data_IF_571001118216
#
_entry.id   IF_571001118216
#
_cell.length_a   1.000
_cell.length_b   1.000
_cell.length_c   1.000
_cell.angle_alpha   90.00
_cell.angle_beta   90.00
_cell.angle_gamma   90.00
#
_symmetry.space_group_name_H-M   'P 1'
#
loop_
_entity.id
_entity.type
_entity.pdbx_description
1 polymer ?
#
# COMPACT_ATOMS: atom_id res chain seq x y z
N UNK A 1 19.46 12.10 3.14
CA UNK A 1 20.32 11.67 3.29
C UNK A 1 20.29 9.86 3.54
N UNK A 2 19.28 9.46 4.29
CA UNK A 2 18.90 8.04 4.48
C UNK A 2 18.69 7.34 3.47
N UNK A 3 17.99 8.29 1.87
CA UNK A 3 17.37 7.12 0.91
C UNK A 3 18.38 7.60 -0.15
N UNK A 4 19.70 8.95 0.07
CA UNK A 4 20.47 9.14 -0.88
C UNK A 4 21.44 7.54 -0.49
N UNK A 5 21.83 7.35 0.44
CA UNK A 5 22.68 6.24 1.18
C UNK A 5 22.10 4.82 0.89
N UNK A 6 20.95 4.44 0.82
CA UNK A 6 19.97 3.28 0.92
C UNK A 6 19.97 3.22 -0.70
N UNK A 7 20.15 4.04 -1.82
CA UNK A 7 20.23 4.03 -2.93
C UNK A 7 20.99 3.73 -3.82
N UNK A 8 22.55 3.92 -2.74
CA UNK A 8 23.79 3.82 -3.26
C UNK A 8 24.22 2.26 -3.46
N UNK A 9 23.35 1.97 -1.86
CA UNK A 9 23.63 0.67 -1.47
C UNK A 9 22.76 -0.25 -2.62
N UNK A 10 21.71 -0.19 -3.41
CA UNK A 10 21.21 -1.10 -4.00
C UNK A 10 21.97 -0.62 -5.23
N UNK A 11 22.57 0.19 -5.63
CA UNK A 11 23.68 -0.08 -7.06
C UNK A 11 24.70 -0.40 -6.70
N UNK A 12 25.60 -0.74 -5.10
CA UNK A 12 26.61 -1.46 -5.42
C UNK A 12 26.58 -2.94 -5.24
N UNK A 13 25.48 -3.15 -4.31
CA UNK A 13 25.38 -4.26 -4.36
C UNK A 13 24.87 -5.31 -5.20
N UNK A 14 23.40 -4.37 -6.09
CA UNK A 14 22.32 -5.06 -7.36
C UNK A 14 21.50 -5.96 -6.24
N UNK A 15 21.13 -5.06 -5.17
CA UNK A 15 19.77 -5.76 -4.14
C UNK A 15 18.77 -4.27 -4.60
N UNK A 16 17.35 -5.46 -4.43
CA UNK A 16 16.21 -4.47 -3.85
C UNK A 16 15.84 -3.99 -2.51
N UNK A 17 15.64 -3.09 -1.99
CA UNK A 17 15.18 -2.54 -0.85
C UNK A 17 13.43 -1.84 -0.99
N UNK A 18 12.96 -2.89 0.45
CA UNK A 18 11.69 -2.45 0.32
C UNK A 18 11.55 -1.81 1.32
N UNK A 19 10.87 -0.76 1.44
CA UNK A 19 10.85 0.60 3.07
C UNK A 19 9.78 0.85 3.39
N UNK A 20 9.86 0.32 4.85
CA UNK A 20 8.17 0.29 5.10
C UNK A 20 8.25 1.86 5.84
N UNK A 21 7.15 3.26 4.94
CA UNK A 21 6.88 3.81 5.98
C UNK A 21 5.73 4.38 6.40
N UNK A 22 5.68 5.51 7.95
CA UNK A 22 4.38 5.44 8.32
C UNK A 22 3.73 6.71 7.39
N UNK A 23 2.37 6.70 7.46
CA UNK A 23 1.31 7.95 7.67
C UNK A 23 2.08 9.29 8.27
N UNK A 24 1.40 10.43 8.04
CA UNK A 24 1.41 11.43 8.48
C UNK A 24 0.68 11.42 9.26
N UNK A 25 0.33 12.21 10.37
CA UNK A 25 -0.96 12.05 11.29
C UNK A 25 -1.89 13.23 11.13
N UNK A 26 -3.15 12.10 10.72
CA UNK A 26 -4.45 13.08 10.17
C UNK A 26 -4.47 14.27 10.88
N UNK A 27 -5.43 15.47 10.34
CA UNK A 27 -6.26 16.29 10.73
C UNK A 27 -7.64 15.90 10.56
N UNK A 28 -8.48 16.48 11.59
CA UNK A 28 -9.78 16.47 11.80
C UNK A 28 -11.11 16.25 10.69
N UNK A 29 -10.38 16.70 9.53
CA UNK A 29 -11.34 16.77 8.67
C UNK A 29 -11.27 15.33 7.08
N UNK A 30 -12.38 15.08 6.97
CA UNK A 30 -12.32 13.57 5.98
C UNK A 30 -12.46 12.27 6.80
N UNK A 31 -12.49 11.43 5.36
CA UNK A 31 -11.64 9.88 6.15
C UNK A 31 -10.70 9.97 6.91
N UNK A 32 -10.42 8.73 8.16
CA UNK A 32 -9.39 8.55 8.57
C UNK A 32 -8.53 7.41 7.40
N UNK A 33 -7.46 7.37 8.11
CA UNK A 33 -6.73 5.88 7.51
C UNK A 33 -6.92 4.47 7.87
N UNK A 34 -7.45 4.87 9.11
CA UNK A 34 -8.35 3.54 9.88
C UNK A 34 -9.63 3.28 9.25
N UNK A 35 -10.02 4.09 8.35
CA UNK A 35 -11.31 3.82 7.82
C UNK A 35 -11.27 3.38 6.17
N UNK A 36 -10.35 3.57 6.08
CA UNK A 36 -9.49 2.94 4.52
C UNK A 36 -9.38 3.92 3.60
N UNK A 37 -9.11 5.10 3.88
CA UNK A 37 -8.70 5.93 2.69
C UNK A 37 -7.32 6.06 2.53
N UNK A 38 -7.15 5.66 0.97
CA UNK A 38 -5.86 5.54 0.17
C UNK A 38 -5.28 7.08 0.57
N UNK A 39 -3.67 6.43 0.88
CA UNK A 39 -3.21 7.47 1.21
C UNK A 39 -2.40 8.18 -0.54
N UNK A 40 -1.76 9.37 -0.06
CA UNK A 40 -1.21 10.00 -1.50
C UNK A 40 0.24 10.12 -0.92
N UNK A 41 1.02 10.33 -1.86
CA UNK A 41 2.52 10.91 -1.66
C UNK A 41 2.73 11.70 -0.58
N UNK A 42 2.15 12.64 -0.41
CA UNK A 42 1.80 13.62 0.26
C UNK A 42 1.83 13.10 2.24
N UNK A 43 0.63 12.11 2.01
CA UNK A 43 0.34 11.45 2.96
C UNK A 43 1.89 10.75 3.91
N UNK A 44 3.00 10.82 3.03
CA UNK A 44 3.99 9.77 4.06
C UNK A 44 4.79 10.66 4.63
N UNK A 45 5.13 10.45 6.00
CA UNK A 45 5.83 11.16 6.99
C UNK A 45 7.23 11.07 5.96
N UNK A 46 7.88 12.58 5.81
CA UNK A 46 9.65 12.80 5.15
C UNK A 46 9.43 12.74 3.96
N UNK A 47 7.70 12.68 3.27
CA UNK A 47 7.74 12.65 1.69
C UNK A 47 8.81 12.99 0.87
N UNK A 48 9.63 14.10 0.75
CA UNK A 48 10.44 14.82 -0.29
C UNK A 48 11.80 13.63 -0.65
N UNK A 49 12.06 13.50 0.47
CA UNK A 49 13.25 12.06 0.18
C UNK A 49 12.68 11.05 -1.02
N UNK A 50 11.43 10.54 -0.33
CA UNK A 50 10.97 8.95 -0.62
C UNK A 50 10.73 9.12 -1.94
N UNK A 51 10.03 10.77 -2.13
CA UNK A 51 9.01 10.91 -3.50
C UNK A 51 10.12 10.95 -4.83
N UNK A 52 11.62 11.91 -3.81
CA UNK A 52 12.02 11.33 -5.36
C UNK A 52 13.58 10.29 -5.91
N UNK A 53 13.74 9.72 -4.64
CA UNK A 53 14.76 8.50 -4.76
C UNK A 53 13.73 7.20 -5.05
N UNK A 54 12.72 7.00 -4.33
CA UNK A 54 12.23 5.82 -4.90
C UNK A 54 11.47 5.60 -5.89
N UNK A 55 11.86 4.63 -6.22
CA UNK A 55 11.47 4.02 -8.02
C UNK A 55 9.99 3.69 -8.28
N UNK A 56 9.47 3.19 -7.13
CA UNK A 56 8.08 2.86 -7.01
C UNK A 56 7.78 2.98 -5.35
N UNK A 57 6.21 3.69 -5.42
CA UNK A 57 5.87 3.34 -4.20
C UNK A 57 4.73 3.04 -4.15
N UNK A 58 3.97 2.15 -3.16
CA UNK A 58 2.97 1.09 -3.55
C UNK A 58 2.18 1.77 -1.79
N UNK A 59 0.41 2.23 -1.82
CA UNK A 59 0.25 2.43 -0.72
C UNK A 59 -1.08 1.16 -0.48
N UNK A 60 -0.37 0.80 0.83
CA UNK A 60 -2.17 -0.18 1.66
C UNK A 60 -2.96 0.07 2.36
N UNK A 61 -4.21 0.07 2.05
CA UNK A 61 -5.66 0.73 3.11
C UNK A 61 -6.13 -0.13 3.41
N UNK A 62 -6.81 -0.15 4.76
CA UNK A 62 -8.10 -1.40 5.29
C UNK A 62 -8.93 -0.47 6.02
N UNK A 63 -9.86 -0.77 6.13
CA UNK A 63 -11.25 0.06 6.60
C UNK A 63 -11.47 -1.55 7.77
N UNK A 64 -10.39 -0.76 8.94
CA UNK A 64 -10.31 -1.54 10.60
C UNK A 64 -11.68 -1.29 11.15
N UNK A 65 -12.80 0.00 11.12
CA UNK A 65 -13.57 0.39 11.57
C UNK A 65 -14.82 -0.44 11.14
N UNK A 66 -14.94 -0.96 10.30
CA UNK A 66 -16.14 -1.55 9.30
C UNK A 66 -16.39 -2.49 10.19
N UNK A 67 -18.44 -2.71 9.70
CA UNK A 67 -18.96 -3.98 10.51
C UNK A 67 -18.85 -5.23 10.01
N UNK A 68 -18.67 -5.28 8.96
CA UNK A 68 -18.45 -6.76 7.95
C UNK A 68 -17.26 -6.90 8.60
N UNK A 69 -16.76 -8.23 8.67
CA UNK A 69 -15.31 -9.10 8.58
C UNK A 69 -14.93 -8.54 7.55
N UNK A 70 -15.57 -9.09 6.87
CA UNK A 70 -14.94 -9.62 5.12
C UNK A 70 -14.60 -8.07 4.58
N UNK A 71 -15.00 -6.59 4.99
CA UNK A 71 -14.62 -5.29 4.48
C UNK A 71 -13.20 -4.83 5.35
N UNK A 72 -13.15 -5.67 6.93
CA UNK A 72 -11.99 -5.44 7.87
C UNK A 72 -11.17 -5.60 7.12
N UNK A 73 -11.30 -7.00 6.49
CA UNK A 73 -10.01 -7.75 6.01
C UNK A 73 -9.58 -7.85 4.59
N UNK A 74 -10.25 -6.80 3.72
CA UNK A 74 -10.14 -6.11 2.46
C UNK A 74 -9.01 -5.07 2.50
N UNK A 75 -7.72 -5.76 1.75
CA UNK A 75 -6.58 -4.25 1.80
C UNK A 75 -7.01 -3.57 0.24
N UNK A 76 -6.90 -2.30 0.40
CA UNK A 76 -6.77 -1.91 -1.31
C UNK A 76 -5.24 -1.28 -1.50
N UNK A 77 -5.09 -1.76 -2.64
CA UNK A 77 -3.44 -1.42 -3.09
C UNK A 77 -3.69 -0.43 -4.13
N UNK A 78 -3.26 0.49 -3.69
CA UNK A 78 -2.64 1.76 -4.94
C UNK A 78 -1.22 1.78 -4.86
N UNK A 79 -0.96 2.29 -6.60
CA UNK A 79 0.46 2.93 -7.05
C UNK A 79 0.72 4.10 -6.68
N UNK A 80 1.63 4.43 -6.08
CA UNK A 80 1.87 6.31 -5.89
C UNK A 80 2.99 6.70 -6.40
N UNK A 81 3.86 6.40 -7.22
CA UNK A 81 4.35 5.86 -7.82
C UNK A 81 4.72 4.78 -8.86
N UNK A 82 5.52 4.82 -10.17
CA UNK A 82 6.36 4.04 -11.01
C UNK A 82 7.06 4.59 -11.89
N UNK A 83 8.23 4.57 -11.58
CA UNK A 83 9.30 5.37 -12.99
C UNK A 83 9.50 4.54 -13.76
N UNK A 84 9.14 3.34 -13.81
CA UNK A 84 9.19 2.31 -15.94
C UNK A 84 7.83 3.16 -16.05
N UNK A 85 7.02 3.07 -15.81
CA UNK A 85 5.71 3.33 -16.63
C UNK A 85 4.86 4.13 -16.48
N UNK A 86 5.43 5.26 -15.26
CA UNK A 86 4.47 6.42 -14.92
C UNK A 86 2.96 6.50 -14.73
N UNK A 87 2.60 5.45 -14.54
CA UNK A 87 1.30 4.58 -14.44
C UNK A 87 0.87 5.00 -12.88
N UNK A 88 -0.20 5.83 -12.30
CA UNK A 88 -0.48 5.43 -10.73
C UNK A 88 -2.00 4.82 -10.68
N UNK A 89 -2.41 4.79 -9.36
CA UNK A 89 -4.20 4.47 -9.30
C UNK A 89 -4.07 3.21 -8.71
N UNK A 90 -5.28 3.32 -8.49
CA UNK A 90 -5.72 1.65 -8.12
C UNK A 90 -5.08 0.43 -8.73
N UNK A 91 -4.54 -0.63 -7.81
CA UNK A 91 -3.93 -1.59 -8.12
C UNK A 91 -4.55 -3.12 -7.73
N UNK A 92 -5.95 -2.62 -7.40
CA UNK A 92 -6.98 -3.73 -6.79
C UNK A 92 -6.84 -4.14 -5.59
N UNK A 93 -6.81 -5.17 -4.81
CA UNK A 93 -7.46 -5.54 -3.60
C UNK A 93 -6.54 -6.69 -3.27
N UNK A 94 -6.37 -7.24 -1.59
CA UNK A 94 -5.80 -8.30 -1.21
C UNK A 94 -7.44 -8.57 -0.29
N UNK A 95 -7.49 -10.11 -0.06
CA UNK A 95 -8.22 -10.42 1.25
C UNK A 95 -7.34 -11.00 2.33
N UNK A 96 -7.39 -10.04 3.54
CA UNK A 96 -6.84 -10.93 4.51
C UNK A 96 -7.16 -12.14 5.53
N UNK A 97 -6.52 -13.40 5.40
CA UNK A 97 -7.09 -14.53 6.42
C UNK A 97 -6.35 -14.85 7.77
N UNK A 98 -7.63 -14.06 8.34
CA UNK A 98 -7.58 -13.84 10.08
C UNK A 98 -7.02 -15.38 10.39
N UNK A 99 -7.70 -16.10 9.92
CA UNK A 99 -7.06 -17.67 10.41
C UNK A 99 -5.53 -17.99 10.66
N UNK A 100 -5.17 -17.27 9.08
CA UNK A 100 -3.97 -18.42 8.73
C UNK A 100 -2.99 -17.37 8.71
N UNK A 101 -3.68 -16.18 8.90
CA UNK A 101 -2.09 -14.65 8.45
C UNK A 101 -1.99 -14.52 7.20
N UNK A 102 -2.87 -15.34 6.21
CA UNK A 102 -2.32 -15.02 4.70
C UNK A 102 -3.15 -13.92 4.05
N UNK A 103 -2.37 -13.46 2.65
CA UNK A 103 -3.31 -12.65 1.79
C UNK A 103 -3.34 -13.32 0.80
N UNK A 104 -4.52 -13.29 0.40
CA UNK A 104 -5.39 -13.79 -0.80
C UNK A 104 -5.41 -12.81 -1.67
N UNK A 105 -5.21 -12.94 -3.25
CA UNK A 105 -6.05 -12.20 -4.59
C UNK A 105 -6.88 -11.99 -4.07
N UNK A 106 -7.68 -10.93 -3.81
CA UNK A 106 -9.42 -10.73 -4.14
C UNK A 106 -9.74 -10.77 -5.36
N UNK A 107 -9.25 -10.67 -6.16
CA UNK A 107 -9.95 -11.23 -8.01
C UNK A 107 -9.79 -12.83 -7.55
N UNK A 108 -9.15 -13.73 -7.24
CA UNK A 108 -9.32 -14.91 -6.71
C UNK A 108 -10.54 -15.33 -6.06
N UNK A 109 -10.89 -14.62 -4.86
CA UNK A 109 -11.66 -15.23 -4.08
C UNK A 109 -13.25 -14.37 -4.98
N UNK A 110 -13.41 -13.72 -5.79
CA UNK A 110 -14.32 -13.12 -6.71
C UNK A 110 -14.79 -14.05 -7.33
N UNK A 111 -13.63 -14.72 -7.93
CA UNK A 111 -13.59 -15.99 -8.99
C UNK A 111 -14.35 -17.02 -7.86
N UNK A 112 -13.84 -17.69 -7.22
CA UNK A 112 -14.09 -18.88 -6.31
C UNK A 112 -15.89 -18.36 -6.35
N UNK A 113 -16.08 -17.21 -5.82
CA UNK A 113 -17.50 -16.69 -4.74
C UNK A 113 -18.39 -17.12 -6.58
N UNK A 114 -18.06 -16.69 -7.88
CA UNK A 114 -19.12 -16.58 -8.88
C UNK A 114 -19.16 -18.30 -9.05
N UNK A 115 -18.13 -19.06 -9.21
CA UNK A 115 -18.31 -20.48 -9.59
C UNK A 115 -18.95 -21.16 -8.34
N UNK A 116 -19.55 -20.78 -7.45
CA UNK A 116 -20.61 -20.81 -6.15
C UNK A 116 -19.65 -22.84 -5.66
N UNK A 117 -18.16 -21.73 -5.51
CA UNK A 117 -17.43 -23.67 -4.89
C UNK A 117 -17.47 -22.69 -3.14
#
# INVERSE_FOLDING_TARGET
KVMNDLLRITKQHNVWIGLVSHLRKMGTAGQSFEEGRLPTVDDIRGSGSIKQISHDILAFARNITAEKEEERNTIKLSVLKSRYTGKTGPAGTCKFDYETGRLHDGLYDDMLDGLNI
#
